data_IF_773477061318
#
_entry.id   IF_773477061318
#
_cell.length_a   1.000
_cell.length_b   1.000
_cell.length_c   1.000
_cell.angle_alpha   90.00
_cell.angle_beta   90.00
_cell.angle_gamma   90.00
#
_symmetry.space_group_name_H-M   'P 1'
#
loop_
_entity.id
_entity.type
_entity.pdbx_description
1 polymer ?
#
# COMPACT_ATOMS: atom_id res chain seq x y z
N UNK A 1 -15.43 15.32 -54.01
CA UNK A 1 -15.99 14.82 -52.46
C UNK A 1 -15.20 16.31 -51.25
N UNK A 2 -15.57 17.03 -51.14
CA UNK A 2 -14.74 18.00 -49.20
C UNK A 2 -16.10 18.93 -49.30
N UNK A 3 -17.11 18.89 -49.08
CA UNK A 3 -17.91 20.10 -48.73
C UNK A 3 -18.66 19.80 -47.44
N UNK A 4 -17.80 20.08 -46.07
CA UNK A 4 -18.98 20.64 -44.79
C UNK A 4 -18.06 20.73 -43.88
N UNK A 5 -17.19 21.95 -43.11
CA UNK A 5 -18.82 22.39 -42.29
C UNK A 5 -18.27 24.04 -42.17
N UNK A 6 -18.78 24.85 -43.11
CA UNK A 6 -19.14 26.39 -42.86
C UNK A 6 -19.74 26.96 -41.41
N UNK A 7 -18.62 27.20 -40.56
CA UNK A 7 -18.85 28.12 -39.21
C UNK A 7 -19.17 29.49 -39.58
N UNK A 8 -20.15 29.91 -39.97
CA UNK A 8 -20.13 30.89 -40.48
C UNK A 8 -20.50 31.98 -38.90
N UNK A 9 -19.65 32.49 -38.68
CA UNK A 9 -19.37 33.90 -37.59
C UNK A 9 -19.64 34.85 -38.22
N UNK A 10 -20.64 35.61 -37.69
CA UNK A 10 -20.85 36.93 -37.90
C UNK A 10 -20.41 37.90 -36.68
N UNK A 11 -20.22 39.13 -37.68
CA UNK A 11 -18.85 39.90 -36.84
C UNK A 11 -19.86 40.71 -35.98
N UNK A 12 -19.72 40.74 -34.84
CA UNK A 12 -19.81 42.17 -34.17
C UNK A 12 -20.66 41.94 -32.83
N UNK A 13 -20.53 41.07 -32.15
CA UNK A 13 -21.30 40.83 -30.82
C UNK A 13 -19.87 40.75 -29.74
N UNK A 14 -19.41 41.75 -29.41
CA UNK A 14 -18.46 41.53 -28.08
C UNK A 14 -18.97 40.79 -26.59
N UNK A 15 -18.13 39.47 -26.04
CA UNK A 15 -18.71 38.92 -25.10
C UNK A 15 -18.82 39.64 -24.01
N UNK A 16 -20.12 39.76 -23.40
CA UNK A 16 -20.47 40.66 -22.48
C UNK A 16 -19.76 40.13 -21.54
N UNK A 17 -19.24 41.40 -20.22
CA UNK A 17 -18.71 40.96 -19.00
C UNK A 17 -18.88 39.72 -18.31
N UNK A 18 -20.22 39.38 -18.39
CA UNK A 18 -20.52 38.00 -17.97
C UNK A 18 -20.14 36.94 -18.38
N UNK A 19 -20.38 36.60 -19.54
CA UNK A 19 -19.10 35.79 -20.73
C UNK A 19 -18.21 35.34 -20.49
N UNK A 20 -17.31 36.62 -20.62
CA UNK A 20 -16.05 36.87 -20.34
C UNK A 20 -15.30 36.47 -19.15
N UNK A 21 -16.40 36.50 -17.59
CA UNK A 21 -16.17 36.28 -16.12
C UNK A 21 -16.61 34.99 -16.20
N UNK A 22 -17.36 34.47 -16.60
CA UNK A 22 -17.47 32.83 -16.71
C UNK A 22 -16.50 32.17 -17.50
N UNK A 23 -16.11 32.75 -18.53
CA UNK A 23 -14.75 32.00 -19.25
C UNK A 23 -13.55 32.15 -18.50
N UNK A 24 -13.09 33.02 -17.92
CA UNK A 24 -12.17 33.07 -17.03
C UNK A 24 -12.31 32.07 -15.49
N UNK A 25 -13.29 31.83 -15.13
CA UNK A 25 -13.70 30.90 -13.90
C UNK A 25 -13.22 29.70 -14.80
N UNK A 26 -13.42 29.36 -15.41
CA UNK A 26 -13.53 28.20 -16.61
C UNK A 26 -11.83 28.07 -16.61
N UNK A 27 -11.47 28.83 -17.03
CA UNK A 27 -9.68 28.61 -17.56
C UNK A 27 -9.31 28.70 -15.94
N UNK A 28 -9.71 29.32 -15.06
CA UNK A 28 -9.49 28.76 -13.72
C UNK A 28 -9.18 27.53 -13.37
N UNK A 29 -10.59 26.89 -13.10
CA UNK A 29 -10.81 25.58 -13.27
C UNK A 29 -10.15 24.47 -13.53
N UNK A 30 -10.14 25.13 -15.06
CA UNK A 30 -8.90 23.99 -15.85
C UNK A 30 -7.67 24.40 -15.49
N UNK A 31 -7.16 25.31 -15.21
CA UNK A 31 -5.74 25.00 -14.98
C UNK A 31 -5.70 24.35 -13.26
N UNK A 32 -6.60 25.08 -12.66
CA UNK A 32 -6.69 24.28 -11.05
C UNK A 32 -6.43 22.40 -11.42
N UNK A 33 -7.50 21.93 -12.55
CA UNK A 33 -7.27 20.40 -12.70
C UNK A 33 -6.16 19.31 -13.46
N UNK A 34 -5.52 20.30 -14.04
CA UNK A 34 -4.15 20.38 -14.78
C UNK A 34 -3.63 20.02 -13.25
N UNK A 35 -3.43 20.64 -12.57
CA UNK A 35 -2.36 20.87 -11.79
C UNK A 35 -2.34 19.63 -10.55
N UNK A 36 -3.92 19.52 -10.67
CA UNK A 36 -4.31 18.50 -9.77
C UNK A 36 -3.82 16.73 -10.15
N UNK A 37 -3.72 16.74 -12.09
CA UNK A 37 -3.79 15.39 -12.72
C UNK A 37 -2.45 15.56 -12.69
N UNK A 38 -0.88 16.78 -12.59
CA UNK A 38 0.08 16.57 -12.54
C UNK A 38 0.41 15.88 -11.55
N UNK A 39 0.03 16.60 -10.47
CA UNK A 39 0.62 15.98 -9.06
C UNK A 39 0.52 14.55 -8.88
N UNK A 40 -1.22 14.38 -8.74
CA UNK A 40 -1.69 13.00 -8.89
C UNK A 40 -0.49 11.86 -9.60
N UNK A 41 -0.29 11.85 -11.09
CA UNK A 41 0.77 11.21 -11.86
C UNK A 41 1.91 11.00 -10.85
N UNK A 42 2.69 12.14 -10.58
CA UNK A 42 3.70 12.20 -10.06
C UNK A 42 3.72 11.11 -8.46
N UNK A 43 3.05 11.68 -7.65
CA UNK A 43 2.45 10.57 -6.57
C UNK A 43 2.10 9.26 -6.97
N UNK A 44 1.54 8.75 -7.61
CA UNK A 44 1.07 7.34 -8.02
C UNK A 44 2.56 6.87 -8.64
N UNK A 45 3.20 7.31 -9.59
CA UNK A 45 4.31 6.95 -10.56
C UNK A 45 5.56 6.73 -8.89
N UNK A 46 5.94 7.95 -8.08
CA UNK A 46 6.58 7.74 -6.90
C UNK A 46 6.66 6.46 -6.26
N UNK A 47 5.42 6.38 -6.12
CA UNK A 47 4.77 5.37 -4.83
C UNK A 47 4.87 3.79 -5.92
N UNK A 48 4.85 3.82 -6.92
CA UNK A 48 4.93 2.32 -7.55
C UNK A 48 6.37 2.34 -8.03
N UNK A 49 7.08 2.92 -8.05
CA UNK A 49 8.30 3.18 -8.33
C UNK A 49 8.54 2.90 -10.04
N UNK A 50 7.93 3.99 -10.50
CA UNK A 50 8.05 3.61 -12.02
C UNK A 50 8.46 4.94 -12.32
N UNK A 51 9.74 4.69 -12.74
CA UNK A 51 10.48 5.73 -13.76
C UNK A 51 10.61 5.45 -14.92
N UNK A 52 10.30 6.11 -16.13
CA UNK A 52 10.60 6.01 -17.35
C UNK A 52 10.08 7.02 -17.92
N UNK A 53 10.35 7.39 -19.43
CA UNK A 53 10.28 7.95 -20.80
C UNK A 53 8.58 7.84 -21.05
N UNK A 54 7.94 6.54 -20.68
CA UNK A 54 6.90 5.89 -21.48
C UNK A 54 5.91 6.64 -20.27
N UNK A 55 6.22 6.94 -18.68
CA UNK A 55 5.16 7.78 -18.34
C UNK A 55 4.97 9.06 -18.80
N UNK A 56 6.12 9.94 -18.96
CA UNK A 56 6.01 11.09 -19.42
C UNK A 56 4.86 11.96 -20.34
N UNK A 57 4.37 10.89 -21.16
CA UNK A 57 3.64 10.95 -22.40
C UNK A 57 1.73 10.80 -21.94
N UNK A 58 2.03 9.93 -20.02
CA UNK A 58 0.52 9.55 -20.05
C UNK A 58 -0.54 10.48 -20.53
N UNK A 59 -1.60 10.02 -20.70
CA UNK A 59 -2.95 10.61 -21.28
C UNK A 59 -3.96 10.54 -19.64
N UNK A 60 -4.63 11.54 -19.73
CA UNK A 60 -5.67 11.89 -18.96
C UNK A 60 -6.31 10.24 -18.13
N UNK A 61 -6.54 10.00 -19.50
CA UNK A 61 -7.21 8.62 -18.85
C UNK A 61 -6.36 7.57 -18.19
N UNK A 62 -4.97 7.31 -18.57
CA UNK A 62 -4.16 6.39 -17.75
C UNK A 62 -3.41 7.06 -16.31
N UNK A 63 -3.56 8.22 -16.66
CA UNK A 63 -3.19 8.75 -14.84
C UNK A 63 -4.35 8.35 -13.72
N UNK A 64 -5.55 8.65 -14.17
CA UNK A 64 -6.74 8.17 -13.70
C UNK A 64 -6.94 6.74 -13.35
N UNK A 65 -6.93 6.18 -13.99
CA UNK A 65 -7.01 4.35 -13.76
C UNK A 65 -6.00 3.65 -13.38
N UNK A 66 -4.27 4.65 -13.66
CA UNK A 66 -3.38 4.02 -12.66
C UNK A 66 -3.43 4.69 -11.09
N UNK A 67 -4.24 5.75 -11.17
CA UNK A 67 -4.50 6.29 -9.45
C UNK A 67 -5.38 5.20 -9.07
N UNK A 68 -6.64 4.66 -9.92
CA UNK A 68 -7.68 4.08 -9.24
C UNK A 68 -7.22 2.38 -8.49
N UNK A 69 -6.22 1.76 -9.81
CA UNK A 69 -5.95 0.81 -9.54
C UNK A 69 -5.14 0.93 -8.26
N UNK A 70 -4.27 2.07 -8.13
CA UNK A 70 -3.06 2.20 -6.84
C UNK A 70 -4.45 2.07 -5.43
N UNK A 71 -5.07 3.04 -5.70
CA UNK A 71 -6.40 2.79 -4.53
C UNK A 71 -7.05 1.82 -3.86
N UNK A 72 -6.61 0.54 -4.72
CA UNK A 72 -7.89 -0.12 -5.04
C UNK A 72 -6.51 -1.32 -4.19
N UNK A 73 -5.42 -1.47 -4.69
CA UNK A 73 -4.23 -1.85 -4.23
C UNK A 73 -4.09 -1.93 -2.55
N UNK A 74 -4.08 -0.27 -2.03
CA UNK A 74 -3.89 0.23 -0.92
C UNK A 74 -4.75 -0.44 0.40
N UNK A 75 -6.35 -0.09 -0.70
CA UNK A 75 -7.52 -0.75 0.03
C UNK A 75 -7.24 -1.97 0.60
N UNK A 76 -6.71 -3.04 -0.38
CA UNK A 76 -6.88 -4.69 -0.35
C UNK A 76 -5.81 -4.94 0.95
N UNK A 77 -4.25 -4.13 1.00
CA UNK A 77 -3.35 -4.35 1.37
C UNK A 77 -3.73 -3.79 3.16
N UNK A 78 -4.61 -2.76 3.38
CA UNK A 78 -5.22 -2.51 4.95
C UNK A 78 -5.76 -2.82 5.37
N UNK A 79 -6.96 -4.10 4.80
CA UNK A 79 -7.91 -5.39 4.83
C UNK A 79 -7.30 -6.67 5.32
N UNK A 80 -5.92 -6.95 4.27
CA UNK A 80 -4.95 -8.10 5.15
C UNK A 80 -4.35 -7.41 6.22
N UNK A 81 -4.10 -6.39 6.49
CA UNK A 81 -3.46 -5.65 8.05
C UNK A 81 -4.49 -5.59 8.84
N UNK A 82 -5.67 -5.56 8.99
CA UNK A 82 -6.71 -5.46 9.62
C UNK A 82 -7.43 -6.87 10.31
N UNK A 83 -7.26 -8.16 8.89
CA UNK A 83 -7.75 -9.21 9.56
C UNK A 83 -6.64 -9.48 10.17
N UNK A 84 -5.26 -10.03 10.02
CA UNK A 84 -4.12 -10.00 10.84
C UNK A 84 -4.02 -9.29 12.36
N UNK A 85 -4.66 -8.26 12.36
CA UNK A 85 -4.64 -7.17 13.55
C UNK A 85 -5.24 -7.76 14.73
N UNK A 86 -6.77 -8.13 14.22
CA UNK A 86 -7.53 -8.74 15.51
C UNK A 86 -7.16 -9.55 16.18
N UNK A 87 -6.69 -10.57 16.18
CA UNK A 87 -5.76 -11.97 16.78
C UNK A 87 -4.06 -11.93 16.85
N UNK A 88 -3.29 -11.00 16.04
CA UNK A 88 -1.96 -11.08 15.65
C UNK A 88 -1.23 -10.46 16.35
N UNK A 89 -1.83 -9.06 16.49
CA UNK A 89 -0.87 -7.83 16.98
C UNK A 89 -0.82 -7.83 18.52
N UNK A 90 -1.80 -7.66 19.03
CA UNK A 90 -1.51 -8.17 20.69
C UNK A 90 -0.21 -9.25 21.08
N UNK A 91 0.14 -9.85 19.89
CA UNK A 91 1.26 -10.94 20.23
C UNK A 91 2.62 -10.64 19.27
N UNK A 92 2.98 -9.75 18.28
CA UNK A 92 3.50 -9.69 17.37
C UNK A 92 4.70 -9.42 18.25
N UNK A 93 5.67 -10.25 18.23
CA UNK A 93 6.85 -10.21 18.92
C UNK A 93 7.78 -10.31 17.84
N UNK A 94 8.55 -8.66 18.07
CA UNK A 94 9.87 -9.25 17.04
C UNK A 94 10.22 -9.92 16.27
N UNK A 95 10.84 -9.88 15.04
CA UNK A 95 11.04 -10.82 14.42
C UNK A 95 12.65 -11.23 15.15
N UNK A 96 13.60 -10.62 15.34
CA UNK A 96 14.78 -10.98 16.43
C UNK A 96 14.77 -11.57 17.22
N UNK A 97 13.53 -11.20 18.11
CA UNK A 97 13.37 -12.00 19.14
C UNK A 97 12.39 -13.04 19.41
N UNK A 98 12.02 -13.44 18.57
CA UNK A 98 11.12 -14.52 18.01
C UNK A 98 12.35 -16.06 17.88
N UNK A 99 13.68 -15.43 17.11
CA UNK A 99 14.07 -16.52 16.85
C UNK A 99 15.69 -16.49 17.52
N UNK A 100 15.44 -15.37 18.90
CA UNK A 100 16.48 -15.27 19.54
C UNK A 100 15.62 -16.28 21.00
N UNK A 101 14.65 -16.30 20.98
CA UNK A 101 13.55 -17.30 22.12
C UNK A 101 13.49 -18.75 21.42
N UNK A 102 14.01 -18.86 19.88
CA UNK A 102 13.95 -20.38 19.29
C UNK A 102 15.58 -20.53 19.57
N UNK A 103 16.31 -19.59 19.32
CA UNK A 103 17.61 -20.21 19.77
C UNK A 103 18.04 -20.46 21.09
N UNK A 104 17.65 -19.84 22.09
CA UNK A 104 17.89 -20.08 23.37
C UNK A 104 16.95 -21.27 24.06
N UNK A 105 16.06 -21.37 23.66
CA UNK A 105 15.14 -23.15 23.75
C UNK A 105 15.73 -24.36 22.98
N UNK A 106 16.58 -23.88 21.77
CA UNK A 106 16.95 -25.09 21.16
C UNK A 106 18.90 -25.27 21.70
N UNK A 107 19.20 -23.99 22.95
CA UNK A 107 20.27 -24.07 23.10
C UNK A 107 21.10 -25.32 24.29
N UNK A 108 22.16 -26.05 23.89
CA UNK A 108 22.35 -27.11 24.49
C UNK A 108 22.32 -27.12 26.35
N UNK A 109 22.68 -26.17 26.76
CA UNK A 109 22.27 -25.79 28.36
C UNK A 109 20.98 -26.40 28.83
N UNK A 110 19.68 -25.68 28.16
CA UNK A 110 18.22 -25.65 28.24
C UNK A 110 18.28 -27.38 28.16
N UNK A 111 18.73 -27.82 27.23
CA UNK A 111 18.11 -29.27 26.73
C UNK A 111 19.22 -30.42 27.18
N UNK A 112 20.26 -29.93 28.05
CA UNK A 112 21.18 -30.59 28.65
C UNK A 112 20.06 -30.86 30.42
N UNK A 113 20.37 -29.25 30.90
CA UNK A 113 19.02 -29.40 32.09
C UNK A 113 17.87 -30.74 31.92
N UNK A 114 16.78 -29.89 30.79
CA UNK A 114 15.87 -30.60 30.40
C UNK A 114 16.24 -32.97 30.88
N UNK A 115 17.36 -32.43 30.13
CA UNK A 115 17.46 -34.82 30.03
C UNK A 115 18.18 -34.49 31.57
N UNK A 116 19.17 -33.93 32.07
CA UNK A 116 18.90 -33.94 33.90
C UNK A 116 18.50 -35.07 34.68
N UNK A 117 17.32 -33.79 34.27
CA UNK A 117 15.82 -33.65 34.86
C UNK A 117 14.89 -34.72 34.91
N UNK A 118 15.15 -35.45 33.07
CA UNK A 118 14.36 -36.20 33.23
C UNK A 118 14.88 -37.33 33.84
N UNK A 119 16.31 -37.35 33.75
CA UNK A 119 17.06 -38.69 34.45
C UNK A 119 17.26 -38.85 35.79
N UNK A 120 16.99 -37.92 36.42
CA UNK A 120 16.76 -37.50 37.65
C UNK A 120 15.54 -38.24 38.14
N UNK A 121 14.49 -37.79 37.73
CA UNK A 121 13.35 -39.08 37.78
C UNK A 121 13.36 -39.99 37.20
N UNK A 122 13.93 -40.75 36.39
CA UNK A 122 13.96 -41.94 35.79
C UNK A 122 14.93 -42.52 37.22
N UNK A 123 15.58 -42.03 37.38
CA UNK A 123 16.04 -42.76 38.92
C UNK A 123 15.41 -43.10 40.31
N UNK A 124 14.52 -42.11 40.27
CA UNK A 124 13.87 -41.80 41.42
C UNK A 124 12.47 -42.95 41.45
N UNK A 125 11.65 -42.85 40.16
CA UNK A 125 11.02 -44.10 39.47
C UNK A 125 11.44 -45.16 39.75
N UNK A 126 12.57 -45.38 39.46
CA UNK A 126 13.54 -46.73 39.58
C UNK A 126 13.81 -47.25 41.02
N UNK A 127 13.79 -46.17 42.30
CA UNK A 127 13.93 -46.86 43.28
C UNK A 127 12.72 -47.17 43.85
N UNK A 128 11.16 -46.62 43.36
CA UNK A 128 10.19 -47.24 43.87
C UNK A 128 10.05 -48.65 43.38
N UNK A 129 10.25 -49.12 42.31
CA UNK A 129 10.02 -50.09 41.79
C UNK A 129 11.05 -51.45 42.18
N UNK A 130 12.10 -50.96 43.35
CA UNK A 130 13.19 -52.14 43.80
C UNK A 130 12.55 -52.57 44.72
N UNK A 131 11.45 -51.53 45.73
CA UNK A 131 10.94 -52.01 47.12
C UNK A 131 9.83 -52.63 47.10
N UNK A 132 9.63 -53.53 46.04
CA UNK A 132 8.62 -54.42 46.50
C UNK A 132 8.78 -56.27 46.12
#
# INVERSE_FOLDING_TARGET
>A
MLDNITSTAAPGKTPTHRKINKLMMEKRRRTRINNCLSELKTLVLKALKKDGEQFSKLEKVDILEMTVKYLRFLHQQQQVNLTSDSLGSKYRVPLDLSAEVLRYMNSDETRNRLTDHIREYQKHGRSIHRKL
#
